data_IF_851561965608
#
_entry.id   IF_851561965608
#
_cell.length_a   1.000
_cell.length_b   1.000
_cell.length_c   1.000
_cell.angle_alpha   90.00
_cell.angle_beta   90.00
_cell.angle_gamma   90.00
#
_symmetry.space_group_name_H-M   'P 1'
#
loop_
_entity.id
_entity.type
_entity.pdbx_description
1 polymer ?
#
# COMPACT_ATOMS: atom_id res chain seq x y z
N UNK A 1 21.00 3.81 11.77
CA UNK A 1 20.21 3.84 10.10
C UNK A 1 21.46 3.23 9.51
N UNK A 2 20.99 2.05 8.41
CA UNK A 2 22.08 1.90 7.79
C UNK A 2 22.06 2.91 6.37
N UNK A 3 22.80 2.24 5.35
CA UNK A 3 23.08 3.41 3.97
C UNK A 3 21.99 2.45 2.85
N UNK A 4 20.77 1.56 3.52
CA UNK A 4 19.76 1.19 2.51
C UNK A 4 18.47 2.15 2.72
N UNK A 5 19.08 2.39 4.32
CA UNK A 5 17.48 3.11 4.85
C UNK A 5 17.51 4.50 4.25
N UNK A 6 19.00 4.73 4.69
CA UNK A 6 18.89 6.23 3.80
C UNK A 6 18.76 6.75 2.51
N UNK A 7 19.22 5.88 1.37
CA UNK A 7 18.96 5.45 0.43
C UNK A 7 17.73 5.61 0.02
N UNK A 8 16.86 4.63 0.21
CA UNK A 8 15.49 4.36 0.31
C UNK A 8 14.43 5.76 0.84
N UNK A 9 14.66 6.62 2.17
CA UNK A 9 14.26 7.53 1.91
C UNK A 9 14.69 8.60 1.04
N UNK A 10 15.77 9.17 0.70
CA UNK A 10 16.21 9.84 -0.84
C UNK A 10 14.95 9.27 -1.41
N UNK A 11 15.27 8.46 -2.38
CA UNK A 11 14.47 7.76 -3.16
C UNK A 11 13.53 7.76 -3.35
N UNK A 12 12.15 7.58 -2.38
CA UNK A 12 11.54 8.23 -2.31
C UNK A 12 10.63 9.45 -2.16
N UNK A 13 11.82 10.05 -1.77
CA UNK A 13 11.27 11.87 -1.51
C UNK A 13 11.64 12.12 -3.04
N UNK A 14 12.95 11.66 -4.05
CA UNK A 14 12.89 12.34 -5.02
C UNK A 14 12.47 11.56 -6.13
N UNK A 15 12.29 10.61 -6.12
CA UNK A 15 11.55 9.71 -7.27
C UNK A 15 10.62 9.38 -7.06
N UNK A 16 10.05 9.06 -6.02
CA UNK A 16 8.83 7.91 -6.10
C UNK A 16 7.91 9.02 -5.48
N UNK A 17 7.88 10.23 -5.82
CA UNK A 17 6.30 10.96 -4.64
C UNK A 17 5.52 10.53 -6.01
N UNK A 18 6.59 11.75 -7.45
CA UNK A 18 5.33 11.77 -8.65
C UNK A 18 4.81 10.34 -8.62
N UNK A 19 5.63 9.31 -9.21
CA UNK A 19 5.63 7.92 -9.76
C UNK A 19 4.28 7.11 -8.51
N UNK A 20 4.51 7.34 -7.47
CA UNK A 20 3.25 6.34 -6.59
C UNK A 20 2.25 7.31 -6.47
N UNK A 21 1.62 8.75 -6.29
CA UNK A 21 0.74 9.52 -6.40
C UNK A 21 0.34 9.06 -7.85
N UNK A 22 0.83 9.39 -8.80
CA UNK A 22 0.36 8.51 -9.50
C UNK A 22 -0.06 7.63 -10.18
N UNK A 23 0.44 6.78 -9.36
CA UNK A 23 -0.12 5.46 -9.62
C UNK A 23 -1.65 5.53 -8.73
N UNK A 24 -1.40 5.84 -7.45
CA UNK A 24 -2.60 5.94 -6.46
C UNK A 24 -3.58 7.00 -7.49
N UNK A 25 -3.38 7.96 -7.56
CA UNK A 25 -4.84 8.42 -8.42
C UNK A 25 -5.00 7.83 -9.50
N UNK A 26 -3.99 7.20 -10.27
CA UNK A 26 -5.23 6.26 -11.47
C UNK A 26 -6.03 4.98 -11.00
N UNK A 27 -5.66 4.51 -10.05
CA UNK A 27 -6.17 3.19 -8.84
C UNK A 27 -7.56 3.99 -8.31
N UNK A 28 -7.29 5.10 -7.44
CA UNK A 28 -8.81 6.12 -7.34
C UNK A 28 -9.51 6.37 -8.32
N UNK A 29 -9.15 7.04 -9.30
CA UNK A 29 -10.09 7.07 -10.94
C UNK A 29 -10.48 5.69 -11.61
N UNK A 30 -9.96 4.51 -11.36
CA UNK A 30 -10.30 3.11 -11.83
C UNK A 30 -12.09 3.27 -10.71
N UNK A 31 -11.58 2.93 -9.56
CA UNK A 31 -12.17 2.96 -8.25
C UNK A 31 -13.58 3.98 -8.43
N UNK A 32 -13.87 5.06 -8.97
CA UNK A 32 -14.71 5.77 -8.88
C UNK A 32 -15.28 5.84 -10.00
N UNK A 33 -14.84 4.86 -11.02
CA UNK A 33 -15.55 4.97 -12.64
C UNK A 33 -16.56 3.36 -12.29
N UNK A 34 -15.99 2.39 -11.21
CA UNK A 34 -16.52 1.63 -11.02
C UNK A 34 -17.77 1.56 -10.89
N UNK A 35 -18.59 0.55 -11.22
CA UNK A 35 -20.52 0.11 -11.28
C UNK A 35 -20.63 0.01 -9.80
N UNK A 36 -19.32 -0.14 -9.15
CA UNK A 36 -19.68 -1.04 -7.75
C UNK A 36 -18.69 0.44 -6.80
N UNK A 37 -19.42 0.10 -5.70
CA UNK A 37 -18.75 1.43 -5.28
C UNK A 37 -17.65 0.54 -4.21
N UNK A 38 -16.39 1.30 -4.47
CA UNK A 38 -15.39 0.97 -3.59
C UNK A 38 -14.77 0.94 -2.27
N UNK A 39 -14.87 0.19 -1.72
CA UNK A 39 -14.46 1.22 -0.24
C UNK A 39 -12.91 0.95 0.72
N UNK A 40 -13.63 -0.37 0.87
CA UNK A 40 -11.84 -1.33 0.81
C UNK A 40 -11.35 -2.05 -0.34
N UNK A 41 -9.73 -1.60 -0.09
CA UNK A 41 -8.99 -2.42 -0.63
C UNK A 41 -7.81 -3.39 -0.06
N UNK A 42 -7.73 -4.41 -0.78
CA UNK A 42 -6.44 -5.68 -0.31
C UNK A 42 -5.12 -4.81 -0.96
N UNK A 43 -4.44 -4.74 -0.78
CA UNK A 43 -2.87 -4.64 -1.35
C UNK A 43 -1.86 -6.16 -1.24
N UNK A 44 -1.85 -6.56 -2.22
CA UNK A 44 -1.25 -7.54 -2.29
C UNK A 44 0.07 -7.02 -2.52
N UNK A 45 1.01 -7.82 -1.84
CA UNK A 45 3.08 -7.26 -1.45
C UNK A 45 2.60 -5.94 -1.52
N UNK A 46 2.91 -5.40 -0.81
CA UNK A 46 2.19 -4.06 -0.18
C UNK A 46 4.07 -3.08 -0.39
N UNK A 47 5.09 -4.07 -0.42
CA UNK A 47 6.31 -3.58 0.11
C UNK A 47 6.53 -2.56 1.22
N UNK A 48 6.99 -1.61 0.86
CA UNK A 48 6.66 -0.59 2.08
C UNK A 48 5.52 0.42 2.63
N UNK A 49 4.48 0.09 1.93
CA UNK A 49 2.89 0.47 1.95
C UNK A 49 2.85 1.84 1.12
N UNK A 50 3.66 2.39 0.57
CA UNK A 50 3.45 3.92 0.17
C UNK A 50 2.42 3.94 -0.70
N UNK A 51 2.06 3.26 -1.66
CA UNK A 51 0.34 2.68 -2.62
C UNK A 51 -0.67 2.84 -1.32
N UNK A 52 -0.43 1.98 -0.64
CA UNK A 52 -1.52 1.46 0.62
C UNK A 52 -1.76 2.91 0.99
N UNK A 53 -0.69 3.26 1.79
CA UNK A 53 -0.91 4.62 2.87
C UNK A 53 -1.40 5.54 1.84
N UNK A 54 -0.98 5.88 0.20
CA UNK A 54 -1.95 7.14 -0.34
C UNK A 54 -3.03 6.73 -0.69
N UNK A 55 -3.36 5.91 -0.52
CA UNK A 55 -4.89 5.05 -1.20
C UNK A 55 -5.57 5.00 0.65
N UNK A 56 -5.38 4.92 1.50
CA UNK A 56 -5.66 4.98 2.27
C UNK A 56 -5.80 6.71 3.15
N UNK A 57 -4.96 7.79 2.66
CA UNK A 57 -4.78 8.99 2.74
C UNK A 57 -6.31 9.65 1.97
N UNK A 58 -6.70 8.56 0.83
CA UNK A 58 -8.00 8.90 0.09
C UNK A 58 -9.32 8.51 0.37
N UNK A 59 -9.21 7.63 1.74
CA UNK A 59 -10.19 7.72 2.64
C UNK A 59 -10.88 5.91 2.03
N UNK A 60 -10.25 5.19 1.15
CA UNK A 60 -10.26 3.77 1.60
C UNK A 60 -10.08 3.00 2.65
N UNK A 61 -10.58 2.11 3.24
CA UNK A 61 -10.28 1.12 4.26
C UNK A 61 -8.94 0.07 3.32
N UNK A 62 -7.85 0.29 3.59
CA UNK A 62 -6.82 -0.73 3.03
C UNK A 62 -6.32 -1.92 3.92
N UNK A 63 -6.12 -3.12 3.58
CA UNK A 63 -5.61 -3.97 4.40
C UNK A 63 -4.64 -4.42 3.17
N UNK A 64 -2.94 -4.06 3.55
CA UNK A 64 -2.08 -4.40 3.23
C UNK A 64 -1.22 -5.82 3.36
N UNK A 65 -0.56 -6.15 2.91
CA UNK A 65 0.04 -7.50 2.92
C UNK A 65 1.42 -7.89 2.30
N UNK A 66 2.22 -8.19 3.27
CA UNK A 66 3.58 -8.56 2.32
C UNK A 66 4.21 -9.87 3.60
N UNK A 67 5.13 -10.33 2.85
CA UNK A 67 5.82 -11.18 3.92
C UNK A 67 7.09 -11.02 4.42
N UNK A 68 7.47 -9.99 4.12
CA UNK A 68 8.29 -9.63 4.70
C UNK A 68 8.34 -8.42 5.90
N UNK A 69 8.39 -9.00 7.13
CA UNK A 69 8.17 -7.76 8.35
C UNK A 69 8.91 -6.61 8.45
N UNK A 70 10.28 -6.79 7.81
CA UNK A 70 11.01 -5.59 7.83
C UNK A 70 10.24 -4.15 6.96
N UNK A 71 9.44 -4.82 5.74
CA UNK A 71 8.83 -4.08 4.82
C UNK A 71 7.73 -3.14 5.46
N UNK A 72 6.59 -4.57 6.27
CA UNK A 72 5.46 -3.95 7.06
C UNK A 72 5.74 -3.10 8.06
N UNK A 73 6.71 -3.33 8.84
CA UNK A 73 7.57 -2.04 9.83
C UNK A 73 7.59 -0.77 8.99
N UNK A 74 8.38 -0.62 7.88
CA UNK A 74 8.68 0.62 7.38
C UNK A 74 6.95 1.12 6.67
N UNK A 75 5.70 0.03 6.60
CA UNK A 75 5.19 0.88 6.10
C UNK A 75 4.04 1.36 7.43
N UNK A 76 3.84 0.35 8.50
CA UNK A 76 3.26 1.39 9.54
C UNK A 76 4.03 2.47 10.09
N UNK A 77 5.34 2.87 9.74
CA UNK A 77 5.81 4.06 9.97
C UNK A 77 5.39 4.86 9.47
N UNK A 78 5.64 4.72 8.30
CA UNK A 78 4.54 5.68 7.17
C UNK A 78 3.44 6.03 7.55
N UNK A 79 2.83 5.07 7.95
CA UNK A 79 0.79 5.40 7.97
C UNK A 79 0.97 5.83 9.48
N UNK A 80 1.77 5.74 10.49
CA UNK A 80 1.69 6.70 11.77
C UNK A 80 0.98 7.74 12.02
N UNK A 81 1.35 9.13 10.67
CA UNK A 81 0.84 10.12 10.84
C UNK A 81 -0.98 10.35 9.75
N UNK A 82 -1.24 9.35 9.71
CA UNK A 82 -2.37 9.01 8.81
C UNK A 82 -3.69 8.60 10.20
N UNK A 83 -4.67 9.54 9.70
CA UNK A 83 -6.31 9.49 10.54
C UNK A 83 -6.83 7.89 10.40
N UNK A 84 -6.93 7.71 9.36
CA UNK A 84 -7.05 5.92 9.15
C UNK A 84 -6.05 5.35 8.54
N UNK A 85 -5.07 4.50 9.18
CA UNK A 85 -3.87 3.98 8.31
C UNK A 85 -4.50 2.70 8.14
N UNK A 86 -3.74 1.86 6.48
CA UNK A 86 -3.71 1.07 6.27
C UNK A 86 -3.65 -0.11 7.60
N UNK A 87 -4.11 -1.51 7.29
CA UNK A 87 -3.84 -2.12 8.33
C UNK A 87 -3.02 -3.59 7.76
N UNK A 88 -1.79 -3.63 8.39
CA UNK A 88 -1.12 -4.79 7.78
C UNK A 88 -0.32 -5.89 8.32
N UNK A 89 -0.63 -6.85 7.54
CA UNK A 89 -0.74 -8.50 8.42
C UNK A 89 0.56 -8.99 6.81
N UNK A 90 1.00 -10.09 7.54
CA UNK A 90 2.05 -10.62 6.88
C UNK A 90 1.91 -12.27 6.80
N UNK A 91 1.34 -12.24 5.57
CA UNK A 91 0.88 -13.00 4.34
C UNK A 91 1.24 -13.29 3.44
N UNK A 92 1.41 -14.67 2.88
CA UNK A 92 1.53 -14.56 1.49
C UNK A 92 0.40 -14.92 0.90
N UNK A 93 0.32 -14.48 -1.00
CA UNK A 93 -0.44 -14.88 -1.09
C UNK A 93 -1.63 -16.32 -1.01
N UNK A 94 -0.68 -17.21 -1.85
CA UNK A 94 -1.18 -18.30 -1.56
C UNK A 94 -1.85 -18.57 -0.18
N UNK A 95 -1.56 -17.99 1.24
CA UNK A 95 -1.95 -18.32 2.05
C UNK A 95 -3.14 -17.19 2.69
N UNK A 96 -3.18 -16.47 1.68
CA UNK A 96 -3.89 -14.99 2.72
C UNK A 96 -5.30 -15.54 2.64
N UNK A 97 -5.71 -14.94 3.97
CA UNK A 97 -7.06 -15.04 4.54
C UNK A 97 -7.75 -13.54 5.07
N UNK A 98 -8.74 -13.42 4.89
CA UNK A 98 -9.40 -12.44 5.12
C UNK A 98 -10.50 -12.72 5.51
N UNK A 99 -10.90 -11.98 6.66
CA UNK A 99 -12.24 -11.89 7.35
C UNK A 99 -13.32 -11.21 7.00
N UNK A 100 -12.93 -10.69 6.28
CA UNK A 100 -14.37 -9.93 5.46
C UNK A 100 -13.58 -9.99 4.19
N UNK A 101 -14.63 -10.15 2.95
CA UNK A 101 -14.36 -9.82 1.37
C UNK A 101 -14.24 -8.31 1.55
N UNK A 102 -13.18 -7.87 0.64
CA UNK A 102 -12.99 -7.14 -0.03
C UNK A 102 -13.06 -6.39 -1.60
N UNK A 103 -13.48 -4.94 -1.92
CA UNK A 103 -14.59 -4.53 -3.22
C UNK A 103 -13.05 -4.42 -4.19
N UNK A 104 -11.79 -4.32 -3.80
CA UNK A 104 -10.96 -4.37 -4.81
C UNK A 104 -9.75 -4.67 -4.28
N UNK A 105 -8.97 -5.67 -5.06
CA UNK A 105 -7.42 -6.18 -5.06
C UNK A 105 -6.33 -4.95 -5.96
N UNK A 106 -5.67 -4.72 -5.61
CA UNK A 106 -4.30 -4.23 -6.02
C UNK A 106 -2.67 -4.83 -5.98
N UNK A 107 -2.30 -5.28 -6.52
CA UNK A 107 -0.47 -5.74 -6.52
C UNK A 107 -0.15 -4.39 -6.92
N UNK A 108 0.97 -4.35 -6.20
CA UNK A 108 1.98 -3.19 -5.88
C UNK A 108 3.43 -3.81 -6.36
N UNK A 109 3.74 -4.82 -6.85
CA UNK A 109 4.83 -5.17 -7.22
C UNK A 109 6.06 -4.70 -7.93
N UNK A 110 6.29 -3.27 -7.26
CA UNK A 110 7.59 -2.50 -7.45
C UNK A 110 9.03 -3.80 -6.92
N UNK A 111 8.50 -4.46 -6.17
CA UNK A 111 9.74 -5.01 -5.09
C UNK A 111 10.19 -6.28 -6.33
N UNK A 112 9.46 -6.54 -7.47
CA UNK A 112 10.05 -7.91 -7.97
C UNK A 112 10.49 -7.42 -9.24
N UNK A 113 11.01 -6.11 -9.51
CA UNK A 113 11.56 -5.69 -10.92
C UNK A 113 12.62 -4.99 -10.32
#
# INVERSE_FOLDING_TARGET
MNSYDALAASYDGLMADGVYRRRADFLDSLFRKSAIPVHTVLDLACGTGTIACLLAAKGYAVTATDLSEEMLTQGMCKAAALECPPFFLRQSMPKLRLLEPVDAAVSTLDSLN
#
